data_IF_371009168951
#
_entry.id   IF_371009168951
#
_cell.length_a   1.000
_cell.length_b   1.000
_cell.length_c   1.000
_cell.angle_alpha   90.00
_cell.angle_beta   90.00
_cell.angle_gamma   90.00
#
_symmetry.space_group_name_H-M   'P 1'
#
loop_
_entity.id
_entity.type
_entity.pdbx_description
1 polymer ?
#
# COMPACT_ATOMS: atom_id res chain seq x y z
N UNK A 1 0.30 49.85 -41.59
CA UNK A 1 1.58 48.69 -41.29
C UNK A 1 1.45 48.22 -39.91
N UNK A 2 0.35 47.35 -39.27
CA UNK A 2 0.33 46.13 -38.37
C UNK A 2 1.18 44.99 -37.94
N UNK A 3 2.44 45.72 -36.81
CA UNK A 3 2.86 44.00 -36.64
C UNK A 3 1.70 43.06 -36.08
N UNK A 4 1.79 42.08 -36.64
CA UNK A 4 1.48 40.86 -35.77
C UNK A 4 2.26 40.66 -34.74
N UNK A 5 1.87 40.36 -33.92
CA UNK A 5 1.79 40.31 -32.02
C UNK A 5 2.38 38.88 -32.50
N UNK A 6 3.76 38.92 -31.76
CA UNK A 6 4.35 37.41 -31.71
C UNK A 6 3.78 36.74 -30.56
N UNK A 7 2.26 36.57 -30.23
CA UNK A 7 1.81 35.82 -28.71
C UNK A 7 1.06 35.15 -29.36
N UNK A 8 0.87 34.65 -30.43
CA UNK A 8 -0.29 33.63 -30.89
C UNK A 8 -0.11 32.61 -31.37
N UNK A 9 1.12 32.22 -31.41
CA UNK A 9 1.99 30.71 -31.51
C UNK A 9 2.93 30.09 -30.89
N UNK A 10 2.45 29.95 -29.21
CA UNK A 10 3.22 29.41 -28.51
C UNK A 10 1.97 28.77 -28.18
N UNK A 11 1.47 27.36 -29.10
CA UNK A 11 0.99 26.36 -28.53
C UNK A 11 1.70 25.48 -27.59
N UNK A 12 1.22 25.62 -26.66
CA UNK A 12 1.83 24.71 -25.45
C UNK A 12 1.88 23.48 -25.45
N UNK A 13 3.15 23.41 -25.97
CA UNK A 13 3.56 21.77 -25.95
C UNK A 13 3.18 21.05 -24.77
N UNK A 14 1.77 20.34 -25.57
CA UNK A 14 1.54 19.50 -24.16
C UNK A 14 2.14 18.71 -23.95
N UNK A 15 3.72 18.64 -23.28
CA UNK A 15 4.30 17.07 -23.36
C UNK A 15 3.50 16.80 -21.92
N UNK A 16 2.67 16.45 -21.71
CA UNK A 16 1.27 15.59 -20.98
C UNK A 16 1.09 14.45 -21.79
N UNK A 17 2.12 13.42 -22.14
CA UNK A 17 1.99 12.52 -22.26
C UNK A 17 1.34 11.69 -20.85
N UNK A 18 0.83 10.85 -20.72
CA UNK A 18 0.33 9.74 -19.66
C UNK A 18 1.33 10.05 -18.97
N UNK A 19 1.45 10.09 -17.37
CA UNK A 19 1.97 10.25 -16.05
C UNK A 19 2.39 9.15 -15.37
N UNK A 20 3.40 8.53 -15.71
CA UNK A 20 3.15 7.14 -14.06
C UNK A 20 2.95 7.40 -12.81
N UNK A 21 3.65 8.51 -12.98
CA UNK A 21 3.27 9.27 -11.50
C UNK A 21 2.03 9.00 -10.88
N UNK A 22 0.84 9.04 -11.42
CA UNK A 22 -0.40 9.01 -11.11
C UNK A 22 -0.78 8.19 -10.66
N UNK A 23 -0.41 6.73 -10.71
CA UNK A 23 -0.81 4.95 -10.21
C UNK A 23 0.61 5.01 -9.17
N UNK A 24 1.67 5.73 -9.27
CA UNK A 24 2.64 5.33 -8.55
C UNK A 24 3.21 6.57 -6.81
N UNK A 25 2.01 7.41 -7.57
CA UNK A 25 1.35 7.78 -5.57
C UNK A 25 1.09 7.28 -5.19
N UNK A 26 0.78 7.81 -3.75
CA UNK A 26 0.37 6.92 -2.61
C UNK A 26 -0.97 6.09 -2.77
N UNK A 27 -0.88 4.78 -2.83
CA UNK A 27 -1.68 3.85 -3.03
C UNK A 27 -2.58 3.51 -1.73
N UNK A 28 -2.18 3.86 -0.45
CA UNK A 28 -3.05 3.14 0.41
C UNK A 28 -3.32 5.14 1.47
N UNK A 29 -4.23 4.81 1.51
CA UNK A 29 -5.13 6.58 2.48
C UNK A 29 -4.31 6.11 4.03
N UNK A 30 -4.31 7.60 4.44
CA UNK A 30 -3.74 7.82 6.05
C UNK A 30 -4.81 7.12 6.61
N UNK A 31 -5.36 6.58 6.31
CA UNK A 31 -6.89 5.91 7.27
C UNK A 31 -5.97 4.24 7.34
N UNK A 32 -6.08 3.71 6.05
CA UNK A 32 -5.45 2.24 5.90
C UNK A 32 -4.09 2.25 6.12
N UNK A 33 -3.50 3.20 6.67
CA UNK A 33 -1.66 3.27 6.71
C UNK A 33 -2.07 3.27 8.21
N UNK A 34 -3.16 4.13 8.65
CA UNK A 34 -2.91 3.35 10.54
C UNK A 34 -3.25 2.34 10.78
N UNK A 35 -4.30 1.85 10.22
CA UNK A 35 -4.89 0.19 10.71
C UNK A 35 -3.60 -0.58 10.05
N UNK A 36 -2.47 -0.63 9.16
CA UNK A 36 -1.37 -1.25 8.96
C UNK A 36 -0.79 -1.22 10.06
N UNK A 37 -0.42 -0.20 9.95
CA UNK A 37 0.45 0.39 11.07
C UNK A 37 0.00 -0.48 13.03
N UNK A 38 -1.32 -0.12 13.46
CA UNK A 38 -1.85 -0.94 14.38
C UNK A 38 -1.35 -2.45 14.44
N UNK A 39 -2.29 -2.84 12.42
CA UNK A 39 -2.08 -4.50 12.45
C UNK A 39 -0.60 -4.98 13.17
N UNK A 40 0.36 -4.40 12.41
CA UNK A 40 1.70 -4.45 12.48
C UNK A 40 1.96 -4.74 13.93
N UNK A 41 2.53 -3.96 14.67
CA UNK A 41 2.35 -3.28 16.25
C UNK A 41 1.44 -4.63 16.96
N UNK A 42 0.54 -4.71 16.85
CA UNK A 42 -0.49 -6.01 17.67
C UNK A 42 -0.17 -6.97 17.18
N UNK A 43 0.43 -7.17 16.12
CA UNK A 43 0.53 -8.43 15.44
C UNK A 43 2.18 -8.76 15.90
N UNK A 44 3.50 -7.87 16.25
CA UNK A 44 3.96 -8.02 17.01
C UNK A 44 4.54 -8.51 17.97
N UNK A 45 3.30 -7.70 18.54
CA UNK A 45 3.21 -7.87 20.17
C UNK A 45 2.90 -9.28 20.65
N UNK A 46 2.07 -9.75 19.64
CA UNK A 46 1.21 -10.97 19.62
C UNK A 46 2.30 -12.40 19.48
N UNK A 47 2.88 -11.94 18.38
CA UNK A 47 4.06 -13.20 18.21
C UNK A 47 5.27 -12.76 19.38
N UNK A 48 5.72 -11.75 19.96
CA UNK A 48 6.25 -11.77 21.50
C UNK A 48 5.71 -12.56 22.61
N UNK A 49 4.46 -12.61 22.56
CA UNK A 49 3.46 -13.39 23.46
C UNK A 49 3.09 -14.73 23.14
N UNK A 50 3.39 -15.11 22.31
CA UNK A 50 3.46 -16.26 21.83
C UNK A 50 4.51 -17.40 21.98
N UNK A 51 6.32 -16.41 21.66
CA UNK A 51 6.99 -16.95 21.74
C UNK A 51 8.38 -16.56 22.83
N UNK A 52 7.57 -15.77 23.17
CA UNK A 52 8.85 -15.22 24.24
C UNK A 52 8.48 -15.49 25.69
N UNK A 53 7.78 -16.40 25.82
CA UNK A 53 6.48 -16.97 27.35
C UNK A 53 6.21 -15.36 27.96
N UNK A 54 5.89 -14.23 27.26
CA UNK A 54 5.39 -13.22 27.59
C UNK A 54 3.69 -13.22 28.28
N UNK A 55 3.41 -14.31 28.72
CA UNK A 55 2.10 -14.35 28.64
C UNK A 55 2.08 -13.96 30.54
N UNK A 56 1.65 -12.73 30.76
CA UNK A 56 1.66 -12.35 32.09
C UNK A 56 1.02 -13.45 33.11
N UNK A 57 1.74 -13.83 34.58
CA UNK A 57 1.82 -14.92 35.34
C UNK A 57 0.76 -14.37 36.26
N UNK A 58 1.53 -12.69 36.58
CA UNK A 58 0.29 -11.92 37.77
C UNK A 58 0.55 -10.27 37.22
N UNK A 59 -0.57 -9.70 37.35
CA UNK A 59 -1.09 -8.25 37.72
C UNK A 59 -0.40 -7.81 39.02
N UNK A 60 0.89 -7.37 38.77
CA UNK A 60 1.73 -6.60 40.14
C UNK A 60 1.20 -5.93 40.82
N UNK A 61 1.01 -4.96 39.70
CA UNK A 61 0.00 -3.32 40.31
C UNK A 61 -1.27 -3.61 40.83
N UNK A 62 -2.19 -4.65 40.85
CA UNK A 62 -3.33 -5.11 41.34
C UNK A 62 -2.58 -6.41 42.94
N UNK A 63 -1.57 -7.06 42.81
CA UNK A 63 -1.78 -7.73 43.70
C UNK A 63 -2.07 -9.23 43.02
N UNK A 64 -2.41 -9.72 42.24
CA UNK A 64 -3.70 -11.09 41.65
C UNK A 64 -2.56 -11.41 41.10
N UNK A 65 -2.48 -12.88 41.62
CA UNK A 65 -2.17 -13.65 40.34
C UNK A 65 -3.35 -14.12 39.59
N UNK A 66 -2.38 -14.36 38.27
CA UNK A 66 -3.65 -15.34 36.92
C UNK A 66 -3.81 -17.02 37.06
N UNK A 67 -4.45 -17.50 37.18
CA UNK A 67 -4.86 -18.94 36.95
C UNK A 67 -4.53 -19.36 35.41
N UNK A 68 -4.04 -20.17 35.04
CA UNK A 68 -4.30 -21.20 33.84
C UNK A 68 -5.21 -20.18 32.67
N UNK A 69 -6.59 -20.47 33.23
CA UNK A 69 -7.80 -19.97 32.39
C UNK A 69 -7.75 -18.45 32.24
N UNK A 70 -7.56 -18.16 33.08
CA UNK A 70 -7.53 -16.36 32.90
C UNK A 70 -5.97 -16.42 31.82
N UNK A 71 -4.98 -16.96 31.66
CA UNK A 71 -3.78 -16.51 31.20
C UNK A 71 -4.33 -17.25 29.40
N UNK A 72 -4.92 -17.74 29.74
CA UNK A 72 -5.84 -18.70 28.26
C UNK A 72 -6.27 -17.68 27.79
N UNK A 73 -7.36 -17.06 28.91
CA UNK A 73 -8.21 -15.43 27.79
C UNK A 73 -7.77 -14.44 27.81
N UNK A 74 -6.23 -14.37 27.89
CA UNK A 74 -5.49 -12.79 27.62
C UNK A 74 -5.30 -13.38 26.18
N UNK A 75 -4.78 -14.57 25.68
CA UNK A 75 -4.15 -14.95 24.63
C UNK A 75 -5.42 -14.89 23.77
N UNK A 76 -6.35 -15.48 24.26
CA UNK A 76 -7.24 -15.12 23.01
C UNK A 76 -7.98 -13.92 22.94
N UNK A 77 -8.34 -12.82 23.59
CA UNK A 77 -8.01 -11.62 23.88
C UNK A 77 -7.06 -10.54 22.76
N UNK A 78 -5.93 -11.37 22.92
CA UNK A 78 -4.80 -10.41 22.39
C UNK A 78 -4.92 -10.92 20.67
N UNK A 79 -5.74 -12.23 20.32
CA UNK A 79 -5.88 -13.05 19.54
C UNK A 79 -6.85 -11.86 18.54
N UNK A 80 -8.03 -11.88 19.17
CA UNK A 80 -9.39 -11.19 18.82
C UNK A 80 -9.10 -10.07 18.26
N UNK A 81 -8.08 -8.83 19.24
CA UNK A 81 -7.24 -7.83 18.85
C UNK A 81 -6.87 -7.75 17.41
N UNK A 82 -5.41 -8.22 17.46
CA UNK A 82 -5.56 -8.25 16.48
C UNK A 82 -5.99 -9.01 15.02
N UNK A 83 -6.77 -9.73 15.33
CA UNK A 83 -8.09 -10.21 14.40
C UNK A 83 -9.00 -9.12 13.85
N UNK A 84 -9.06 -8.06 14.65
CA UNK A 84 -10.06 -6.73 14.93
C UNK A 84 -9.31 -5.95 13.67
N UNK A 85 -8.12 -5.79 13.91
CA UNK A 85 -7.27 -4.66 13.24
C UNK A 85 -7.03 -5.58 11.41
N UNK A 86 -7.17 -6.76 11.84
CA UNK A 86 -6.84 -7.56 10.40
C UNK A 86 -8.20 -7.14 9.37
N UNK A 87 -9.09 -7.56 10.22
CA UNK A 87 -10.48 -7.41 9.17
C UNK A 87 -10.60 -5.59 9.30
N UNK A 88 -10.35 -4.62 9.75
CA UNK A 88 -10.55 -3.44 9.72
C UNK A 88 -9.51 -2.54 8.29
N UNK A 89 -7.94 -3.52 8.52
CA UNK A 89 -7.08 -2.82 7.47
C UNK A 89 -7.38 -4.08 6.22
N UNK A 90 -8.16 -5.10 6.35
CA UNK A 90 -9.08 -6.14 4.69
C UNK A 90 -9.63 -5.03 4.61
N UNK A 91 -10.55 -3.97 5.24
CA UNK A 91 -12.10 -3.77 4.77
C UNK A 91 -11.49 -2.01 3.86
N UNK A 92 -10.75 -1.41 4.49
CA UNK A 92 -9.63 -0.30 4.06
C UNK A 92 -8.98 -0.31 3.12
N UNK A 93 -8.10 -1.07 2.86
CA UNK A 93 -7.05 -1.79 2.32
C UNK A 93 -7.92 -2.15 0.85
N UNK A 94 -8.70 -3.16 0.82
CA UNK A 94 -9.33 -3.88 -0.44
C UNK A 94 -9.86 -2.58 -1.07
N UNK A 95 -10.28 -1.79 -0.60
CA UNK A 95 -10.84 -0.36 -1.32
C UNK A 95 -9.98 0.76 -2.04
N UNK A 96 -9.09 0.75 -0.99
CA UNK A 96 -7.83 1.64 -1.36
C UNK A 96 -7.15 0.91 -3.14
N UNK A 97 -6.95 -0.72 -2.64
CA UNK A 97 -6.35 -1.26 -3.69
C UNK A 97 -6.87 -1.25 -5.20
N UNK A 98 -8.37 -1.19 -4.97
CA UNK A 98 -9.27 -0.97 -6.20
C UNK A 98 -8.97 0.13 -6.83
N UNK A 99 -9.03 1.16 -5.80
CA UNK A 99 -8.86 2.49 -6.30
C UNK A 99 -7.38 2.61 -7.15
N UNK A 100 -6.20 2.16 -6.89
CA UNK A 100 -4.84 2.29 -7.60
C UNK A 100 -4.85 1.38 -8.17
N UNK A 101 -5.63 0.19 -8.48
CA UNK A 101 -6.21 -0.68 -9.89
C UNK A 101 -6.84 -0.13 -10.82
N UNK A 102 -7.79 1.00 -10.44
CA UNK A 102 -8.18 1.52 -11.59
C UNK A 102 -7.46 2.70 -12.17
N UNK A 103 -6.60 3.50 -11.40
CA UNK A 103 -5.59 4.45 -11.71
C UNK A 103 -4.85 4.00 -12.88
N UNK A 104 -4.10 2.59 -12.09
CA UNK A 104 -3.25 1.98 -13.45
C UNK A 104 -3.70 1.70 -14.79
N UNK A 105 -5.20 1.39 -14.66
CA UNK A 105 -5.61 1.10 -15.75
C UNK A 105 -6.12 2.31 -16.66
N UNK A 106 -6.61 3.04 -16.25
CA UNK A 106 -6.83 4.52 -16.35
C UNK A 106 -5.55 4.81 -16.73
N UNK A 107 -4.00 4.79 -16.31
CA UNK A 107 -2.69 5.29 -17.37
C UNK A 107 -2.62 4.23 -18.76
N UNK A 108 -3.25 2.75 -18.78
CA UNK A 108 -2.65 1.57 -20.04
C UNK A 108 -3.54 2.34 -20.74
N UNK A 109 -4.73 2.96 -20.69
CA UNK A 109 -5.55 3.47 -21.55
C UNK A 109 -5.14 4.27 -22.02
N UNK A 110 -4.84 5.43 -21.54
CA UNK A 110 -4.14 6.74 -22.11
C UNK A 110 -2.83 6.79 -22.33
N UNK A 111 -2.01 5.68 -22.01
CA UNK A 111 -0.87 5.28 -23.04
C UNK A 111 -1.35 4.52 -24.50
N UNK A 112 -2.33 4.10 -24.41
CA UNK A 112 -2.57 3.22 -25.75
C UNK A 112 -3.44 4.51 -26.62
N UNK A 113 -4.25 5.52 -26.03
CA UNK A 113 -4.57 6.31 -26.84
C UNK A 113 -3.92 7.53 -27.67
N UNK A 114 -2.70 7.86 -26.15
CA UNK A 114 -1.68 8.33 -27.13
C UNK A 114 -0.84 8.30 -28.08
N UNK A 115 -0.53 6.65 -27.84
CA UNK A 115 0.46 5.76 -28.91
C UNK A 115 -0.33 5.62 -30.29
N UNK A 116 -2.24 5.95 -30.48
CA UNK A 116 -2.45 5.59 -31.68
C UNK A 116 -2.69 7.22 -32.56
N UNK A 117 -2.19 8.01 -31.46
CA UNK A 117 -2.70 9.54 -32.34
C UNK A 117 -1.41 9.88 -32.48
N UNK A 118 -0.30 8.98 -32.07
CA UNK A 118 1.07 10.05 -32.31
C UNK A 118 1.55 9.63 -33.94
N UNK A 119 2.18 11.40 -33.81
CA UNK A 119 2.49 11.74 -35.47
C UNK A 119 3.93 11.48 -35.87
N UNK A 120 4.15 11.59 -36.86
CA UNK A 120 5.42 11.90 -37.52
C UNK A 120 6.30 12.91 -36.81
N UNK A 121 5.06 13.98 -36.99
CA UNK A 121 5.91 15.51 -36.42
C UNK A 121 6.28 15.14 -34.66
N UNK A 122 5.66 14.63 -34.04
CA UNK A 122 5.43 14.51 -32.27
C UNK A 122 6.53 13.63 -32.41
N UNK A 123 7.00 12.79 -33.48
CA UNK A 123 8.14 11.96 -32.89
C UNK A 123 9.27 13.00 -33.64
N UNK A 124 9.42 13.89 -34.72
CA UNK A 124 10.20 14.49 -34.92
C UNK A 124 10.63 15.63 -33.57
N UNK A 125 9.66 16.23 -32.92
CA UNK A 125 9.51 17.26 -31.87
C UNK A 125 10.34 16.50 -30.31
N UNK A 126 9.56 15.09 -30.25
CA UNK A 126 10.20 14.45 -29.33
C UNK A 126 11.81 13.98 -29.47
N UNK A 127 12.13 13.59 -30.44
CA UNK A 127 13.67 13.99 -30.69
C UNK A 127 14.50 14.79 -30.69
N UNK A 128 13.99 16.08 -31.10
CA UNK A 128 14.25 17.47 -30.61
C UNK A 128 14.23 17.82 -29.65
N UNK A 129 13.26 17.36 -28.47
CA UNK A 129 13.33 17.70 -27.37
C UNK A 129 14.44 17.89 -26.22
N UNK A 130 14.64 18.68 -25.67
CA UNK A 130 16.32 18.77 -24.43
C UNK A 130 15.83 18.70 -23.73
N UNK A 131 14.22 17.71 -22.95
CA UNK A 131 13.96 17.22 -22.04
C UNK A 131 14.96 15.58 -21.17
N UNK A 132 15.55 15.37 -20.28
CA UNK A 132 15.94 14.43 -19.77
C UNK A 132 15.16 13.19 -20.21
N UNK A 133 15.58 11.97 -20.58
CA UNK A 133 14.88 11.00 -20.91
C UNK A 133 14.51 10.02 -19.77
N UNK A 134 13.57 10.36 -19.51
CA UNK A 134 13.11 9.46 -18.39
C UNK A 134 12.47 8.39 -18.72
N UNK A 135 12.82 7.62 -19.31
CA UNK A 135 12.81 6.18 -19.85
C UNK A 135 12.18 4.55 -18.58
N UNK A 136 13.59 5.49 -18.24
CA UNK A 136 13.55 3.87 -17.15
C UNK A 136 12.38 4.12 -16.20
N UNK A 137 12.18 5.05 -16.04
CA UNK A 137 10.51 5.98 -15.08
C UNK A 137 9.34 4.82 -15.66
N UNK A 138 8.93 5.10 -16.63
CA UNK A 138 7.82 4.28 -17.54
C UNK A 138 8.17 2.84 -17.92
N UNK A 139 9.46 2.43 -18.16
CA UNK A 139 9.78 1.09 -18.13
C UNK A 139 9.48 0.29 -16.41
N UNK A 140 9.74 1.09 -15.39
CA UNK A 140 9.97 0.50 -14.00
C UNK A 140 8.71 0.86 -13.44
N UNK A 141 7.91 2.13 -13.55
CA UNK A 141 6.93 2.58 -12.73
C UNK A 141 5.76 1.18 -12.86
N UNK A 142 5.28 -0.17 -13.24
CA UNK A 142 4.78 -0.79 -13.19
C UNK A 142 4.75 -1.67 -11.94
N UNK A 143 6.51 -2.29 -12.33
CA UNK A 143 7.40 -2.95 -11.43
C UNK A 143 7.02 -2.51 -10.18
N UNK A 144 7.54 -1.39 -10.11
CA UNK A 144 7.79 -0.50 -8.52
C UNK A 144 6.31 -0.61 -7.95
N UNK A 145 5.01 -0.43 -9.10
CA UNK A 145 3.76 -0.34 -7.86
C UNK A 145 3.07 -1.93 -7.95
N UNK A 146 3.57 -2.88 -8.61
CA UNK A 146 3.26 -4.27 -8.10
C UNK A 146 3.75 -4.61 -6.62
N UNK A 147 5.63 -4.60 -6.82
CA UNK A 147 6.19 -4.90 -5.05
C UNK A 147 5.44 -3.70 -4.14
N UNK A 148 4.83 -2.46 -4.82
CA UNK A 148 4.77 -1.44 -3.14
C UNK A 148 3.55 -2.13 -3.05
N UNK A 149 2.37 -2.65 -3.99
CA UNK A 149 1.39 -3.08 -3.74
C UNK A 149 1.10 -4.52 -2.87
N UNK A 150 2.13 -5.47 -3.02
CA UNK A 150 2.70 -6.21 -2.53
C UNK A 150 3.15 -6.45 -1.04
N UNK A 151 3.97 -5.34 -0.86
CA UNK A 151 4.94 -4.86 0.79
C UNK A 151 3.46 -4.43 1.09
N UNK A 152 3.17 -3.47 0.81
CA UNK A 152 1.89 -2.52 1.70
C UNK A 152 0.77 -3.11 2.03
N UNK A 153 0.46 -4.51 1.10
CA UNK A 153 -1.04 -4.90 1.39
C UNK A 153 -0.82 -6.33 1.72
N UNK A 154 -0.19 -7.01 0.98
CA UNK A 154 0.33 -9.05 1.56
C UNK A 154 0.71 -8.99 2.47
N UNK A 155 1.56 -8.20 2.55
CA UNK A 155 2.75 -8.55 3.73
C UNK A 155 2.08 -8.34 5.41
N UNK A 156 1.46 -7.18 5.89
CA UNK A 156 0.83 -7.05 6.89
C UNK A 156 0.01 -8.16 6.72
N UNK A 157 -1.17 -8.41 5.93
CA UNK A 157 -2.19 -9.71 5.80
C UNK A 157 -1.88 -10.83 6.73
N UNK A 158 -0.53 -11.10 5.56
CA UNK A 158 -0.02 -12.92 6.28
C UNK A 158 1.19 -12.37 7.31
N UNK A 159 1.17 -11.66 7.93
CA UNK A 159 1.87 -11.34 9.47
C UNK A 159 0.65 -11.42 10.59
N UNK A 160 -0.08 -10.49 10.09
CA UNK A 160 -1.87 -10.82 10.91
C UNK A 160 -2.23 -12.60 11.44
N UNK A 161 -2.22 -13.15 10.12
CA UNK A 161 -2.53 -14.43 10.01
C UNK A 161 -1.57 -15.47 10.67
N UNK A 162 -0.73 -15.18 10.42
CA UNK A 162 0.42 -16.09 10.72
C UNK A 162 0.23 -15.75 12.74
N UNK A 163 0.58 -14.62 13.00
CA UNK A 163 0.48 -14.20 14.26
C UNK A 163 -0.51 -15.26 15.40
N UNK A 164 -1.72 -14.73 14.36
CA UNK A 164 -3.17 -15.17 14.99
C UNK A 164 -3.05 -16.72 15.38
N UNK A 165 -2.30 -17.50 13.83
CA UNK A 165 -2.93 -18.92 14.33
C UNK A 165 -1.61 -19.43 14.87
N UNK A 166 -0.48 -19.06 15.31
CA UNK A 166 0.30 -19.01 16.21
C UNK A 166 -0.53 -18.87 17.82
N UNK A 167 -0.64 -17.82 17.80
CA UNK A 167 -1.41 -17.88 19.43
C UNK A 167 -2.46 -19.15 19.67
N UNK A 168 -3.03 -18.89 18.54
CA UNK A 168 -4.69 -20.21 19.05
C UNK A 168 -3.80 -21.29 18.91
N UNK A 169 -2.84 -21.99 18.17
CA UNK A 169 -2.26 -23.13 18.57
C UNK A 169 -1.49 -23.11 19.84
N UNK A 170 -1.24 -21.96 20.55
CA UNK A 170 -0.82 -22.35 22.01
C UNK A 170 -1.99 -22.50 22.68
N UNK A 171 -3.13 -22.21 22.47
CA UNK A 171 -4.53 -22.16 23.17
C UNK A 171 -4.95 -23.74 22.76
N UNK A 172 -5.19 -24.07 21.59
CA UNK A 172 -5.92 -25.11 21.43
C UNK A 172 -5.05 -26.54 21.52
N UNK A 173 -3.66 -26.11 21.54
CA UNK A 173 -2.59 -27.60 21.22
C UNK A 173 -1.06 -26.93 22.59
N UNK A 174 -1.06 -27.19 23.85
CA UNK A 174 -0.24 -26.87 24.52
C UNK A 174 0.92 -27.44 24.47
#
# INVERSE_FOLDING_TARGET
>A
MMKPSVQSAVKEIDVSGPNPVDFLTDPLSQITRLERRNLLIASTTGFLVATADLVPTEISALGISLSAPAQEMFVVLVSLTIAYFLCAFLIYGTSDFFIWRKKYQDYLEAVQEYMEGWTEEDQHNYDMSQVPRVSWLYQKAGLVAYVRAFFEYLLPVLVGLFTVGLLLSRVYCP
#
